data_IF_260780399335
#
_entry.id   IF_260780399335
#
_cell.length_a   1.000
_cell.length_b   1.000
_cell.length_c   1.000
_cell.angle_alpha   90.00
_cell.angle_beta   90.00
_cell.angle_gamma   90.00
#
_symmetry.space_group_name_H-M   'P 1'
#
loop_
_entity.id
_entity.type
_entity.pdbx_description
1 polymer ?
#
# COMPACT_ATOMS: atom_id res chain seq x y z
N UNK A 1 -5.56 12.22 12.50
CA UNK A 1 -6.06 13.57 11.77
C UNK A 1 -5.86 15.05 12.95
N UNK A 2 -6.47 14.99 14.39
CA UNK A 2 -6.82 15.52 14.97
C UNK A 2 -5.34 16.53 15.32
N UNK A 3 -4.28 15.60 15.61
CA UNK A 3 -2.57 16.55 15.63
C UNK A 3 -2.58 17.41 14.50
N UNK A 4 -2.62 17.04 13.39
CA UNK A 4 -3.00 17.98 12.21
C UNK A 4 -3.31 19.44 12.30
N UNK A 5 -4.80 18.91 12.64
CA UNK A 5 -6.22 19.90 12.79
C UNK A 5 -5.31 20.81 14.08
N UNK A 6 -5.15 20.77 15.37
CA UNK A 6 -4.29 21.66 15.89
C UNK A 6 -3.11 22.25 15.92
N UNK A 7 -2.22 21.52 14.64
CA UNK A 7 -0.96 22.19 14.30
C UNK A 7 -1.59 23.34 13.60
N UNK A 8 -2.74 23.31 12.61
CA UNK A 8 -2.96 24.21 11.32
C UNK A 8 -3.71 25.27 11.88
N UNK A 9 -4.33 25.39 13.67
CA UNK A 9 -4.90 25.75 14.27
C UNK A 9 -6.54 25.90 14.20
N UNK A 10 -7.39 24.50 13.51
CA UNK A 10 -8.29 24.46 12.63
C UNK A 10 -9.31 23.65 13.85
N UNK A 11 -10.35 24.16 14.12
CA UNK A 11 -11.54 23.22 14.89
C UNK A 11 -12.01 21.95 13.82
N UNK A 12 -12.82 21.01 14.85
CA UNK A 12 -13.58 20.47 13.81
C UNK A 12 -14.75 21.14 13.82
N UNK A 13 -15.53 22.19 14.42
CA UNK A 13 -16.69 23.08 13.82
C UNK A 13 -16.46 23.81 12.54
N UNK A 14 -15.07 24.12 12.46
CA UNK A 14 -14.99 24.67 10.90
C UNK A 14 -15.70 24.01 9.46
N UNK A 15 -15.65 22.01 10.04
CA UNK A 15 -16.09 21.62 9.04
C UNK A 15 -15.54 21.55 7.89
N UNK A 16 -13.99 22.02 7.74
CA UNK A 16 -12.93 21.70 7.07
C UNK A 16 -12.64 20.41 6.47
N UNK A 17 -12.39 19.72 5.28
CA UNK A 17 -12.10 18.59 4.93
C UNK A 17 -11.26 18.02 5.34
N UNK A 18 -10.51 17.09 5.53
CA UNK A 18 -9.09 16.45 6.01
C UNK A 18 -8.25 16.38 5.05
N UNK A 19 -8.48 16.70 3.52
CA UNK A 19 -7.53 16.66 2.63
C UNK A 19 -6.80 18.17 2.43
N UNK A 20 -7.85 18.98 2.89
CA UNK A 20 -7.08 20.34 2.93
C UNK A 20 -6.44 20.51 3.93
N UNK A 21 -6.60 20.09 5.51
CA UNK A 21 -5.94 19.96 6.24
C UNK A 21 -4.29 19.07 5.96
N UNK A 22 -4.33 18.06 5.26
CA UNK A 22 -3.02 17.27 5.09
C UNK A 22 -2.48 18.35 3.84
N UNK A 23 -3.21 19.03 3.26
CA UNK A 23 -2.51 19.85 2.35
C UNK A 23 -2.14 21.56 2.97
N UNK A 24 -2.38 22.39 3.75
CA UNK A 24 -2.05 22.62 5.17
C UNK A 24 -0.58 22.19 5.60
N UNK A 25 -0.39 21.58 5.86
CA UNK A 25 0.10 21.08 6.73
C UNK A 25 1.78 20.34 5.61
N UNK A 26 1.42 20.05 4.29
CA UNK A 26 2.55 20.01 3.11
C UNK A 26 2.31 17.69 3.28
N UNK A 27 1.22 17.41 3.98
CA UNK A 27 1.19 16.41 4.12
C UNK A 27 1.33 15.09 2.72
N UNK A 28 2.21 14.92 1.91
CA UNK A 28 1.86 14.90 0.66
C UNK A 28 1.55 13.25 0.36
N UNK A 29 1.84 11.83 1.55
CA UNK A 29 1.72 10.65 1.41
C UNK A 29 1.07 10.68 2.78
N UNK A 30 -0.53 9.18 2.59
CA UNK A 30 -1.01 8.98 3.80
C UNK A 30 -0.03 8.09 4.15
N UNK A 31 -0.69 7.55 5.74
CA UNK A 31 -0.05 6.27 6.26
C UNK A 31 -0.36 5.20 5.51
N UNK A 32 -1.25 4.73 5.16
CA UNK A 32 -2.15 4.11 4.24
C UNK A 32 -1.03 4.13 2.89
N UNK A 33 -0.22 5.15 2.04
CA UNK A 33 0.67 5.36 1.00
C UNK A 33 1.56 4.24 1.25
N UNK A 34 2.49 4.43 2.86
CA UNK A 34 3.24 3.92 3.26
C UNK A 34 3.14 2.64 3.48
N UNK A 35 2.24 1.92 4.37
CA UNK A 35 1.82 0.38 4.24
C UNK A 35 1.79 0.04 3.04
N UNK A 36 1.34 0.25 2.06
CA UNK A 36 1.44 -0.51 0.79
C UNK A 36 2.45 -0.33 0.05
N UNK A 37 3.42 0.40 0.10
CA UNK A 37 4.73 0.78 -0.13
C UNK A 37 5.12 -0.24 0.61
N UNK A 38 5.50 -0.53 1.97
CA UNK A 38 6.18 -1.61 2.63
C UNK A 38 5.86 -3.29 2.60
N UNK A 39 4.44 -3.18 1.86
CA UNK A 39 3.72 -4.38 1.11
C UNK A 39 4.36 -4.47 0.16
N UNK A 40 4.43 -3.83 -0.56
CA UNK A 40 5.13 -3.89 -2.51
C UNK A 40 6.07 -4.29 -2.09
N UNK A 41 7.32 -3.43 -1.29
CA UNK A 41 8.42 -3.67 -1.25
C UNK A 41 8.93 -5.05 -0.77
N UNK A 42 8.12 -6.12 0.13
CA UNK A 42 8.29 -6.75 1.00
C UNK A 42 7.79 -8.24 -0.19
N UNK A 43 6.72 -8.16 -0.78
CA UNK A 43 6.02 -8.81 -1.88
C UNK A 43 7.37 -9.02 -3.18
N UNK A 44 7.69 -7.77 -3.67
CA UNK A 44 9.11 -8.26 -4.60
C UNK A 44 9.93 -8.54 -3.93
N UNK A 45 10.38 -9.01 -2.43
CA UNK A 45 11.61 -9.54 -1.96
C UNK A 45 11.16 -10.87 -2.03
N UNK A 46 9.93 -11.09 -1.71
CA UNK A 46 9.11 -12.85 -1.89
C UNK A 46 9.25 -13.37 -3.10
N UNK A 47 8.79 -12.67 -3.84
CA UNK A 47 9.13 -13.14 -5.24
C UNK A 47 10.51 -13.22 -5.98
N UNK A 48 11.32 -12.76 -5.43
CA UNK A 48 12.67 -12.67 -5.93
C UNK A 48 13.19 -13.66 -5.05
N UNK A 49 12.85 -14.52 -4.00
CA UNK A 49 13.46 -15.87 -3.33
C UNK A 49 12.90 -16.93 -4.31
N UNK A 50 13.39 -17.85 -4.08
CA UNK A 50 13.82 -19.29 -4.83
C UNK A 50 12.38 -20.25 -4.13
N UNK A 51 11.41 -20.85 -5.24
CA UNK A 51 10.43 -20.93 -5.36
C UNK A 51 10.00 -22.34 -3.77
N UNK A 52 11.33 -22.77 -3.41
CA UNK A 52 11.34 -23.96 -2.40
C UNK A 52 11.59 -23.28 -1.15
N UNK A 53 11.41 -21.73 -0.88
CA UNK A 53 11.46 -21.02 0.15
C UNK A 53 10.43 -21.05 0.58
N UNK A 54 9.56 -21.06 2.15
CA UNK A 54 8.38 -21.34 2.53
C UNK A 54 7.43 -20.05 2.77
N UNK A 55 8.28 -18.54 2.56
CA UNK A 55 7.49 -17.60 2.23
C UNK A 55 6.79 -17.12 0.59
N UNK A 56 7.55 -17.75 -0.07
CA UNK A 56 7.41 -17.62 -1.72
C UNK A 56 6.08 -19.15 -1.70
N UNK A 57 6.37 -20.47 -1.30
CA UNK A 57 5.46 -21.38 -1.16
C UNK A 57 4.05 -20.98 -0.57
N UNK A 58 4.13 -19.93 0.67
CA UNK A 58 2.85 -19.85 1.29
C UNK A 58 1.64 -18.65 0.38
N UNK A 59 3.22 -17.74 0.02
CA UNK A 59 2.41 -16.50 -1.40
C UNK A 59 1.46 -17.15 -2.33
N UNK A 60 2.00 -18.24 -2.77
CA UNK A 60 1.64 -19.08 -3.97
C UNK A 60 0.27 -19.46 -3.13
N UNK A 61 0.26 -20.25 -2.57
CA UNK A 61 -0.43 -21.29 -1.91
C UNK A 61 -1.53 -20.75 -2.00
N UNK A 62 -3.22 -21.22 -2.04
CA UNK A 62 -4.23 -20.60 -2.14
C UNK A 62 -5.60 -21.54 -1.70
N UNK A 63 -5.62 -21.53 -0.71
CA UNK A 63 -6.50 -22.46 0.22
C UNK A 63 -8.13 -22.42 -0.71
N UNK A 64 -8.15 -23.98 -0.84
CA UNK A 64 -9.31 -24.18 -1.36
C UNK A 64 -10.58 -24.03 -0.32
N UNK A 65 -10.33 -24.15 0.93
CA UNK A 65 -12.21 -23.61 1.38
C UNK A 65 -12.84 -21.98 0.81
N UNK A 66 -14.32 -22.65 0.87
CA UNK A 66 -14.89 -21.18 0.42
C UNK A 66 -14.58 -20.51 2.07
N UNK A 67 -14.42 -18.97 1.86
CA UNK A 67 -14.37 -17.70 2.61
C UNK A 67 -15.44 -18.09 3.79
N UNK A 68 -15.81 -18.07 4.60
CA UNK A 68 -16.23 -18.12 5.79
C UNK A 68 -17.20 -16.76 5.63
N UNK A 69 -18.59 -16.31 6.43
CA UNK A 69 -19.40 -15.47 6.40
C UNK A 69 -18.45 -14.54 7.02
N UNK A 70 -18.71 -13.04 6.79
CA UNK A 70 -18.07 -11.92 7.67
C UNK A 70 -16.57 -11.94 7.77
N UNK A 71 -15.92 -12.37 6.92
CA UNK A 71 -14.57 -12.32 6.36
C UNK A 71 -14.29 -10.89 5.68
N UNK A 72 -13.26 -10.21 5.48
CA UNK A 72 -13.03 -9.00 4.14
C UNK A 72 -12.81 -9.87 3.02
N UNK A 73 -13.83 -9.25 2.26
CA UNK A 73 -13.59 -9.43 0.52
C UNK A 73 -12.32 -9.34 0.04
N UNK A 74 -11.74 -8.43 0.58
CA UNK A 74 -10.53 -7.77 -0.13
C UNK A 74 -8.88 -9.28 0.49
N UNK A 75 -8.59 -9.75 -0.29
CA UNK A 75 -7.15 -10.59 0.33
C UNK A 75 -6.18 -9.49 0.32
N UNK A 76 -4.95 -9.87 0.68
CA UNK A 76 -4.04 -9.36 1.03
C UNK A 76 -2.97 -9.38 -0.04
N UNK A 77 -3.05 -10.16 -1.20
CA UNK A 77 -2.67 -10.26 -2.71
C UNK A 77 -3.55 -9.56 -3.53
N UNK A 78 -5.05 -9.29 -3.17
CA UNK A 78 -5.81 -8.81 -3.87
C UNK A 78 -5.52 -7.07 -3.43
N UNK A 79 -4.89 -6.44 -2.44
CA UNK A 79 -4.84 -5.24 -1.94
C UNK A 79 -2.85 -5.20 -2.65
N UNK A 80 -2.19 -6.01 -2.84
CA UNK A 80 -1.05 -6.23 -3.41
C UNK A 80 -1.75 -5.58 -4.96
N UNK A 81 -2.33 -6.49 -5.58
CA UNK A 81 -2.52 -6.59 -7.04
C UNK A 81 -3.31 -4.63 -7.47
N UNK A 82 -4.27 -4.52 -6.37
CA UNK A 82 -4.95 -2.91 -6.36
C UNK A 82 -3.56 -1.87 -6.33
N UNK A 83 -2.40 -2.22 -5.57
CA UNK A 83 -1.25 -1.22 -5.09
C UNK A 83 -0.54 -1.28 -6.15
N UNK A 84 -0.56 -2.35 -6.80
CA UNK A 84 0.31 -2.61 -8.20
C UNK A 84 -0.21 -1.43 -9.58
N UNK A 85 -1.63 -1.92 -9.53
CA UNK A 85 -1.93 -1.34 -10.32
C UNK A 85 -2.27 0.12 -10.81
N UNK A 86 -2.43 0.87 -9.24
CA UNK A 86 -2.47 2.09 -8.39
C UNK A 86 -1.23 2.98 -9.10
N UNK A 87 -0.03 1.78 -8.85
CA UNK A 87 0.87 2.63 -9.41
C UNK A 87 2.16 2.04 -10.79
N UNK A 88 1.43 1.67 -11.78
CA UNK A 88 1.35 1.07 -13.13
C UNK A 88 2.73 0.25 -12.56
N UNK A 89 2.90 -0.78 -11.97
CA UNK A 89 3.86 -1.92 -11.61
C UNK A 89 3.52 -2.75 -12.41
N UNK A 90 4.33 -3.42 -12.77
CA UNK A 90 4.16 -5.04 -13.68
C UNK A 90 4.75 -6.30 -13.43
N UNK A 91 4.22 -7.15 -13.36
CA UNK A 91 4.79 -8.97 -12.73
C UNK A 91 6.17 -8.86 -13.40
N UNK A 92 7.14 -9.12 -12.45
CA UNK A 92 8.40 -9.49 -12.93
C UNK A 92 9.32 -7.95 -12.84
N UNK A 93 8.81 -6.74 -12.71
CA UNK A 93 9.95 -5.72 -12.62
C UNK A 93 10.39 -5.85 -11.06
N UNK A 94 10.14 -6.65 -10.52
CA UNK A 94 10.83 -7.24 -8.96
C UNK A 94 11.83 -7.52 -8.92
N UNK A 95 12.80 -7.83 -10.36
CA UNK A 95 13.79 -8.43 -10.59
C UNK A 95 14.91 -7.05 -9.99
N UNK A 96 14.82 -6.23 -10.90
CA UNK A 96 15.83 -5.09 -10.75
C UNK A 96 15.04 -4.47 -9.12
N UNK A 97 15.88 -5.02 -8.07
CA UNK A 97 15.95 -4.00 -6.67
C UNK A 97 15.49 -2.64 -6.74
N UNK A 98 16.75 -1.59 -7.89
CA UNK A 98 16.30 -0.32 -7.52
C UNK A 98 15.11 0.34 -7.96
N UNK A 99 14.91 -0.40 -8.98
CA UNK A 99 13.31 -0.42 -10.15
C UNK A 99 12.37 -0.73 -9.00
N UNK A 100 12.31 -1.33 -8.54
CA UNK A 100 11.08 -2.00 -7.88
C UNK A 100 10.73 -0.89 -6.36
N UNK A 101 12.41 -0.91 -5.97
CA UNK A 101 12.11 0.45 -4.80
C UNK A 101 11.57 1.72 -5.03
N UNK A 102 11.85 2.17 -6.02
CA UNK A 102 11.51 3.77 -7.01
C UNK A 102 9.96 3.50 -7.35
N UNK A 103 9.73 2.50 -7.63
CA UNK A 103 8.28 2.43 -8.56
C UNK A 103 6.86 2.28 -7.31
N UNK A 104 7.59 1.48 -6.24
CA UNK A 104 6.52 1.72 -4.97
C UNK A 104 6.69 3.03 -4.46
N UNK A 105 7.00 3.88 -4.65
CA UNK A 105 6.80 5.18 -4.13
C UNK A 105 5.46 5.78 -5.23
N UNK A 106 4.45 6.51 -4.37
CA UNK A 106 3.32 6.62 -5.35
C UNK A 106 3.83 7.76 -6.31
N UNK A 107 3.81 7.55 -7.64
CA UNK A 107 4.14 8.73 -7.91
C UNK A 107 2.78 10.57 -8.15
N UNK A 108 3.66 11.31 -8.02
CA UNK A 108 2.50 12.74 -7.95
C UNK A 108 1.63 12.47 -8.79
N UNK A 109 -0.01 12.67 -8.25
CA UNK A 109 -0.61 13.37 -9.24
C UNK A 109 -0.37 14.88 -8.59
N UNK A 110 0.25 15.75 -9.91
CA UNK A 110 0.47 17.03 -10.23
C UNK A 110 -1.37 17.86 -10.29
#
# INVERSE_FOLDING_TARGET
MDFWRRSARKSRLDRIQNDHIRNIMGVKSTIIDEIQRRQLIWYGHVERMDDDRLPNQILKWTPRERRKRGRQKQSWLGGIQKAMSERNLHPGEWNDRRSWKLGTRRRRTL
#
